data_IF_643666168456
#
_entry.id   IF_643666168456
#
_cell.length_a   1.000
_cell.length_b   1.000
_cell.length_c   1.000
_cell.angle_alpha   90.00
_cell.angle_beta   90.00
_cell.angle_gamma   90.00
#
_symmetry.space_group_name_H-M   'P 1'
#
loop_
_entity.id
_entity.type
_entity.pdbx_description
1 polymer ?
#
# COMPACT_ATOMS: atom_id res chain seq x y z
N UNK A 1 -40.00 -12.63 27.41
CA UNK A 1 -40.66 -12.51 26.11
C UNK A 1 -39.60 -11.63 25.04
N UNK A 2 -38.59 -10.92 25.14
CA UNK A 2 -37.99 -10.26 24.82
C UNK A 2 -36.54 -11.11 23.60
N UNK A 3 -36.05 -12.12 24.69
CA UNK A 3 -34.28 -12.82 24.84
C UNK A 3 -34.57 -13.73 23.33
N UNK A 4 -35.66 -14.26 22.81
CA UNK A 4 -35.58 -15.37 21.91
C UNK A 4 -35.55 -14.67 20.66
N UNK A 5 -36.26 -13.36 20.54
CA UNK A 5 -36.55 -12.50 18.69
C UNK A 5 -34.75 -12.15 19.09
N UNK A 6 -34.56 -11.49 20.06
CA UNK A 6 -32.88 -11.05 19.41
C UNK A 6 -31.85 -12.00 19.45
N UNK A 7 -32.33 -13.31 19.89
CA UNK A 7 -31.04 -14.44 19.61
C UNK A 7 -31.48 -14.62 18.24
N UNK A 8 -32.40 -14.74 17.83
CA UNK A 8 -32.91 -14.95 16.30
C UNK A 8 -32.15 -13.95 15.72
N UNK A 9 -32.34 -12.67 15.89
CA UNK A 9 -31.84 -11.56 14.78
C UNK A 9 -30.43 -11.80 15.19
N UNK A 10 -29.69 -11.71 15.66
CA UNK A 10 -27.89 -12.46 16.26
C UNK A 10 -27.96 -13.71 15.31
N UNK A 11 -28.72 -14.35 15.38
CA UNK A 11 -28.18 -16.02 14.55
C UNK A 11 -28.42 -15.67 13.12
N UNK A 12 -28.94 -14.56 12.23
CA UNK A 12 -28.96 -13.89 11.35
C UNK A 12 -28.14 -13.52 10.81
N UNK A 13 -27.07 -13.20 11.58
CA UNK A 13 -25.77 -12.30 10.90
C UNK A 13 -24.60 -12.89 11.11
N UNK A 14 -24.88 -14.29 11.35
CA UNK A 14 -23.77 -15.10 11.35
C UNK A 14 -23.46 -15.08 9.61
N UNK A 15 -22.19 -14.09 9.20
CA UNK A 15 -21.88 -14.40 7.84
C UNK A 15 -21.15 -15.87 7.60
N UNK A 16 -21.76 -16.28 6.89
CA UNK A 16 -20.55 -17.68 6.57
C UNK A 16 -19.65 -17.09 5.70
N UNK A 17 -18.38 -16.96 6.15
CA UNK A 17 -17.23 -16.53 5.75
C UNK A 17 -16.43 -17.91 5.11
N UNK A 18 -16.91 -18.08 3.88
CA UNK A 18 -16.51 -18.97 2.91
C UNK A 18 -14.69 -18.40 2.51
N UNK A 19 -13.75 -18.38 3.06
CA UNK A 19 -12.63 -17.75 2.60
C UNK A 19 -11.63 -18.79 1.79
N UNK A 20 -12.16 -18.73 0.27
CA UNK A 20 -11.50 -19.92 -0.36
C UNK A 20 -10.22 -19.11 -0.70
N UNK A 21 -8.76 -19.51 -0.63
CA UNK A 21 -7.55 -19.55 -1.50
C UNK A 21 -7.39 -19.90 -2.77
N UNK A 22 -7.30 -19.38 -3.75
CA UNK A 22 -6.94 -20.37 -5.01
C UNK A 22 -5.80 -20.03 -5.20
N UNK A 23 -5.03 -21.04 -6.41
CA UNK A 23 -3.40 -20.64 -6.30
C UNK A 23 -2.74 -19.56 -7.08
N UNK A 24 -3.76 -18.62 -7.90
CA UNK A 24 -3.50 -17.75 -8.54
C UNK A 24 -2.96 -16.55 -7.22
N UNK A 25 -4.09 -16.63 -5.78
CA UNK A 25 -3.81 -15.54 -4.46
C UNK A 25 -2.65 -15.80 -3.87
N UNK A 26 -2.07 -17.08 -4.04
CA UNK A 26 -0.55 -17.08 -3.42
C UNK A 26 0.30 -16.63 -4.23
N UNK A 27 0.16 -16.19 -5.53
CA UNK A 27 1.08 -15.64 -6.49
C UNK A 27 1.10 -13.99 -6.30
N UNK A 28 -0.14 -13.28 -5.60
CA UNK A 28 -0.22 -12.10 -5.34
C UNK A 28 -1.01 -11.80 -4.92
N UNK A 29 -1.10 -12.32 -3.32
CA UNK A 29 -2.16 -11.93 -2.06
C UNK A 29 -1.99 -10.59 -1.81
N UNK A 30 -1.02 -9.98 -2.13
CA UNK A 30 -0.65 -8.40 -1.21
C UNK A 30 -1.28 -7.63 -1.85
N UNK A 31 -1.65 -7.55 -3.02
CA UNK A 31 -2.67 -6.93 -4.17
C UNK A 31 -4.16 -6.74 -3.81
N UNK A 32 -4.52 -8.21 -3.67
CA UNK A 32 -5.50 -9.16 -3.38
C UNK A 32 -5.74 -8.39 -1.59
N UNK A 33 -5.12 -8.48 -0.90
CA UNK A 33 -5.38 -7.75 0.46
C UNK A 33 -5.29 -6.62 -0.06
N UNK A 34 -4.80 -5.61 -0.46
CA UNK A 34 -4.72 -4.28 -0.99
C UNK A 34 -6.51 -3.91 -1.09
N UNK A 35 -6.67 -4.31 -1.71
CA UNK A 35 -8.17 -4.22 -2.00
C UNK A 35 -9.58 -3.76 -1.19
N UNK A 36 -9.01 -4.96 0.24
CA UNK A 36 -9.18 -4.66 1.26
C UNK A 36 -9.16 -3.86 2.36
N UNK A 37 -7.83 -3.74 2.44
CA UNK A 37 -7.19 -2.70 3.56
C UNK A 37 -6.97 -1.19 3.02
N UNK A 38 -7.07 -1.15 1.64
CA UNK A 38 -7.49 0.81 1.20
C UNK A 38 -8.37 1.31 1.59
N UNK A 39 -9.60 0.64 1.39
CA UNK A 39 -11.26 1.38 1.63
C UNK A 39 -11.11 1.00 2.89
N UNK A 40 -10.86 0.10 3.70
CA UNK A 40 -11.34 -0.15 5.07
C UNK A 40 -10.64 1.00 6.10
N UNK A 41 -9.17 1.58 5.63
CA UNK A 41 -8.06 2.06 5.77
C UNK A 41 -8.93 3.88 5.95
N UNK A 42 -9.27 3.96 4.26
CA UNK A 42 -10.34 5.05 4.24
C UNK A 42 -10.91 5.76 5.17
N UNK A 43 -12.24 4.25 5.65
CA UNK A 43 -13.45 4.36 6.23
C UNK A 43 -13.04 4.92 7.69
N UNK A 44 -11.76 3.97 8.37
CA UNK A 44 -11.37 3.92 9.52
C UNK A 44 -11.24 5.57 10.28
N UNK A 45 -10.17 6.07 9.22
CA UNK A 45 -9.92 7.46 9.14
C UNK A 45 -11.14 8.26 8.85
N UNK A 46 -12.14 7.94 8.44
CA UNK A 46 -13.07 8.91 8.28
C UNK A 46 -14.33 8.84 9.19
N UNK A 47 -14.28 7.27 10.38
CA UNK A 47 -15.12 7.34 11.01
C UNK A 47 -14.77 8.31 12.43
N UNK A 48 -13.69 8.57 12.80
CA UNK A 48 -12.64 9.48 13.95
C UNK A 48 -13.50 9.28 15.44
N UNK A 49 -13.33 7.71 15.46
CA UNK A 49 -13.63 7.27 17.29
C UNK A 49 -12.58 7.72 18.03
N UNK A 50 -11.50 8.02 17.12
CA UNK A 50 -10.09 7.82 18.34
C UNK A 50 -8.97 7.85 17.68
N UNK A 51 -7.85 8.24 18.28
CA UNK A 51 -6.60 7.89 17.85
C UNK A 51 -5.80 6.55 18.71
N UNK A 52 -5.18 6.02 17.88
CA UNK A 52 -4.30 5.26 18.87
C UNK A 52 -3.31 5.72 18.91
N UNK A 53 -2.24 4.91 19.65
CA UNK A 53 -1.35 5.61 20.40
C UNK A 53 0.47 5.35 19.36
N UNK A 54 0.72 6.49 18.97
CA UNK A 54 1.88 6.33 18.29
C UNK A 54 3.20 6.81 18.52
N UNK A 55 3.85 5.86 18.26
CA UNK A 55 5.52 6.40 18.79
C UNK A 55 5.90 7.62 17.90
N UNK A 56 6.83 8.77 18.76
CA UNK A 56 7.32 9.52 18.34
C UNK A 56 8.33 9.37 16.89
N UNK A 57 8.97 8.10 17.28
CA UNK A 57 9.87 7.77 16.05
C UNK A 57 9.31 7.45 14.94
N UNK A 58 8.33 6.93 14.72
CA UNK A 58 7.68 6.54 13.69
C UNK A 58 7.28 7.88 13.10
N UNK A 59 6.79 9.08 13.46
CA UNK A 59 7.18 10.13 12.41
C UNK A 59 7.92 10.81 12.07
N UNK A 60 8.13 12.15 11.09
CA UNK A 60 9.32 13.10 10.69
C UNK A 60 9.23 13.81 11.67
N UNK A 61 8.71 14.95 12.49
CA UNK A 61 7.66 15.83 13.19
C UNK A 61 7.94 15.43 14.65
N UNK A 62 8.47 16.21 15.30
CA UNK A 62 7.72 16.00 16.52
C UNK A 62 6.80 17.46 17.07
N UNK A 63 5.70 16.65 18.02
CA UNK A 63 4.91 17.50 18.00
C UNK A 63 4.73 18.11 19.69
N UNK A 64 4.55 19.26 20.09
CA UNK A 64 4.62 19.77 21.53
C UNK A 64 3.74 19.30 22.12
N UNK A 65 3.11 18.19 22.46
CA UNK A 65 1.65 17.44 23.43
C UNK A 65 2.59 17.56 24.73
N UNK A 66 2.24 18.79 25.37
CA UNK A 66 2.60 18.26 27.11
C UNK A 66 2.26 17.15 27.68
N UNK A 67 1.26 16.52 26.95
CA UNK A 67 0.73 15.05 27.59
C UNK A 67 1.50 13.98 26.89
N UNK A 68 1.91 13.40 28.03
CA UNK A 68 3.55 11.91 28.04
C UNK A 68 3.00 11.08 27.53
N UNK A 69 1.80 10.91 26.89
CA UNK A 69 0.80 10.01 27.04
C UNK A 69 0.82 8.84 25.32
N UNK A 70 1.66 9.64 24.83
CA UNK A 70 1.78 8.87 23.52
C UNK A 70 0.41 9.25 21.77
N UNK A 71 -0.85 9.70 22.64
CA UNK A 71 -2.10 10.07 22.29
C UNK A 71 -1.99 11.00 21.49
N UNK A 72 -1.72 11.39 20.32
CA UNK A 72 -1.60 12.71 19.25
C UNK A 72 -2.38 12.83 17.87
N UNK A 73 -3.02 13.39 17.75
CA UNK A 73 -4.02 13.47 16.74
C UNK A 73 -3.13 13.81 15.41
N UNK A 74 -2.38 14.24 15.72
CA UNK A 74 -1.92 14.92 14.61
C UNK A 74 -0.51 13.41 13.83
N UNK A 75 0.27 12.55 15.25
CA UNK A 75 0.85 12.17 14.81
C UNK A 75 -0.14 10.41 13.84
N UNK A 76 -0.87 10.50 14.56
CA UNK A 76 -2.29 9.31 13.89
C UNK A 76 -2.75 9.37 12.71
N UNK A 77 -2.97 10.89 11.96
CA UNK A 77 -3.39 11.53 11.07
C UNK A 77 -2.68 11.00 10.10
N UNK A 78 -1.13 11.57 10.29
CA UNK A 78 -0.05 11.27 9.10
C UNK A 78 -0.05 9.82 8.87
N UNK A 79 0.10 9.27 10.32
CA UNK A 79 0.68 7.69 9.48
C UNK A 79 -0.77 7.00 9.26
N UNK A 80 -2.06 7.17 9.52
CA UNK A 80 -3.32 6.80 8.85
C UNK A 80 -2.77 7.44 7.16
N UNK A 81 -2.49 8.77 6.86
CA UNK A 81 -2.22 8.95 5.99
C UNK A 81 -1.17 8.18 4.83
N UNK A 82 -0.15 7.90 5.33
CA UNK A 82 0.70 7.25 4.85
C UNK A 82 0.81 5.58 4.73
N UNK A 83 -0.38 5.15 6.06
CA UNK A 83 -1.08 3.71 5.12
C UNK A 83 -1.74 3.61 4.06
N UNK A 84 -2.32 4.65 4.02
CA UNK A 84 -3.71 4.89 3.06
C UNK A 84 -2.86 5.16 1.55
N UNK A 85 -1.79 6.30 1.70
CA UNK A 85 -1.56 6.17 0.56
C UNK A 85 -0.36 5.23 -0.24
N UNK A 86 0.43 4.06 0.59
CA UNK A 86 1.43 3.19 0.65
C UNK A 86 0.00 1.87 -0.03
N UNK A 87 -1.35 1.77 0.46
CA UNK A 87 -1.72 1.05 -0.02
C UNK A 87 -2.28 1.07 -1.44
N UNK A 88 -2.85 2.42 -1.30
CA UNK A 88 -3.34 3.22 -2.94
C UNK A 88 -1.95 2.50 -3.90
N UNK A 89 -0.81 2.82 -3.71
CA UNK A 89 0.28 2.48 -4.56
C UNK A 89 0.51 1.00 -5.24
N UNK A 90 0.03 -0.03 -4.12
CA UNK A 90 -0.21 -1.37 -4.22
C UNK A 90 -1.04 -1.63 -4.98
N UNK A 91 -2.15 -0.89 -4.58
CA UNK A 91 -3.45 -1.57 -6.16
C UNK A 91 -2.76 -0.68 -7.05
N UNK A 92 -2.09 0.42 -7.14
CA UNK A 92 -1.49 1.04 -8.44
C UNK A 92 -0.55 -0.04 -9.27
N UNK A 93 -0.45 -1.39 -8.80
CA UNK A 93 0.98 -2.05 -9.47
C UNK A 93 2.54 -1.89 -8.84
N UNK A 94 2.56 -0.88 -7.99
CA UNK A 94 3.85 -0.05 -7.91
C UNK A 94 4.18 0.49 -9.07
N UNK A 95 4.21 1.40 -10.00
CA UNK A 95 4.32 1.19 -11.07
C UNK A 95 5.53 2.25 -11.21
N UNK A 96 6.52 1.58 -11.96
CA UNK A 96 7.49 2.56 -12.26
C UNK A 96 7.76 3.55 -13.42
N UNK A 97 6.66 3.32 -14.21
CA UNK A 97 6.45 3.92 -15.57
C UNK A 97 6.78 5.79 -15.33
N UNK A 98 6.15 6.20 -14.08
CA UNK A 98 6.57 7.74 -13.93
C UNK A 98 8.12 7.85 -13.72
N UNK A 99 8.76 6.93 -13.14
CA UNK A 99 10.47 6.71 -13.45
C UNK A 99 10.96 6.92 -14.42
N UNK A 100 10.63 6.92 -15.98
CA UNK A 100 10.83 6.32 -16.73
C UNK A 100 10.87 7.60 -17.57
N UNK A 101 11.79 8.48 -18.31
CA UNK A 101 11.96 9.77 -18.87
C UNK A 101 12.59 9.39 -20.27
N UNK A 102 12.23 10.30 -21.74
CA UNK A 102 12.72 10.14 -23.02
C UNK A 102 12.25 8.86 -23.69
N UNK A 103 13.08 8.95 -24.58
CA UNK A 103 12.54 8.37 -25.89
C UNK A 103 13.27 6.98 -26.47
N UNK A 104 12.28 5.43 -26.34
CA UNK A 104 12.96 4.64 -26.79
C UNK A 104 13.60 4.22 -28.11
N UNK A 105 14.74 4.15 -28.72
CA UNK A 105 15.21 4.68 -30.47
C UNK A 105 16.43 2.86 -30.13
N UNK A 106 15.38 1.68 -30.21
CA UNK A 106 16.00 0.79 -30.70
C UNK A 106 15.58 0.25 -31.82
N UNK A 107 16.66 -0.66 -32.94
CA UNK A 107 16.87 -1.38 -33.93
C UNK A 107 16.94 -2.61 -34.07
N UNK A 108 16.57 -3.18 -34.55
CA UNK A 108 17.32 -4.94 -35.05
C UNK A 108 18.07 -5.19 -36.13
N UNK A 109 19.59 -5.71 -35.59
CA UNK A 109 20.48 -6.19 -36.62
C UNK A 109 20.56 -7.32 -36.33
N UNK A 110 20.63 -7.91 -37.93
CA UNK A 110 21.19 -9.45 -37.95
C UNK A 110 21.76 -10.02 -37.65
N UNK A 111 22.71 -10.97 -36.81
CA UNK A 111 23.76 -11.12 -36.63
C UNK A 111 24.09 -12.20 -37.70
N UNK A 112 25.55 -12.33 -38.71
CA UNK A 112 25.80 -13.22 -39.42
C UNK A 112 26.05 -14.66 -39.21
N UNK A 113 25.21 -15.12 -40.01
CA UNK A 113 25.39 -16.78 -39.60
C UNK A 113 24.10 -16.71 -38.52
N UNK A 114 23.98 -16.75 -37.81
CA UNK A 114 22.75 -16.64 -37.22
C UNK A 114 21.00 -16.30 -37.45
N UNK A 115 20.17 -17.20 -37.25
CA UNK A 115 18.48 -16.44 -37.09
C UNK A 115 18.48 -15.67 -35.94
N UNK A 116 19.51 -15.36 -35.60
CA UNK A 116 18.69 -14.49 -34.17
C UNK A 116 18.82 -12.95 -34.41
N UNK A 117 18.54 -12.25 -34.01
CA UNK A 117 19.10 -10.10 -34.62
C UNK A 117 19.39 -9.81 -32.51
N UNK A 118 20.37 -8.90 -32.96
CA UNK A 118 20.92 -8.26 -31.83
C UNK A 118 20.17 -6.83 -31.79
N UNK A 119 19.24 -6.51 -30.45
CA UNK A 119 18.67 -5.36 -30.26
C UNK A 119 19.99 -4.47 -30.14
N UNK A 120 19.58 -3.41 -31.14
CA UNK A 120 21.15 -1.95 -31.34
C UNK A 120 20.66 -0.96 -30.57
N UNK A 121 21.01 0.29 -30.05
CA UNK A 121 20.70 1.27 -29.29
C UNK A 121 20.34 2.09 -31.10
N UNK A 122 19.61 2.79 -31.01
CA UNK A 122 19.18 4.23 -32.15
C UNK A 122 20.35 5.57 -31.39
N UNK A 123 20.51 6.19 -32.20
CA UNK A 123 21.12 7.36 -32.22
C UNK A 123 20.07 8.47 -31.59
N UNK A 124 18.64 8.50 -31.79
CA UNK A 124 18.44 8.99 -30.65
C UNK A 124 17.53 9.13 -29.51
N UNK A 125 18.33 7.80 -28.92
CA UNK A 125 17.82 7.30 -27.71
C UNK A 125 17.65 7.74 -26.66
N UNK A 126 17.10 8.08 -25.46
CA UNK A 126 16.91 9.19 -25.15
C UNK A 126 16.08 8.75 -23.46
N UNK A 127 15.88 7.34 -23.62
CA UNK A 127 15.06 7.02 -22.32
C UNK A 127 16.54 6.92 -21.21
N UNK A 128 15.83 7.28 -20.18
CA UNK A 128 16.35 7.33 -18.52
C UNK A 128 15.23 7.19 -17.74
N UNK A 129 16.17 5.93 -16.89
CA UNK A 129 15.31 5.84 -15.67
C UNK A 129 15.75 6.57 -14.56
N UNK A 130 14.95 7.76 -13.60
CA UNK A 130 14.79 8.12 -12.38
C UNK A 130 15.02 7.12 -11.55
N UNK A 131 16.65 6.32 -11.02
CA UNK A 131 16.83 5.42 -9.75
C UNK A 131 16.35 5.89 -8.78
N UNK A 132 16.72 7.52 -8.38
CA UNK A 132 16.52 7.89 -7.04
C UNK A 132 15.40 7.94 -7.11
N UNK A 133 14.40 8.66 -7.67
CA UNK A 133 13.09 9.12 -7.50
C UNK A 133 12.41 7.76 -7.33
N UNK A 134 12.62 6.62 -8.06
CA UNK A 134 12.43 5.57 -7.70
C UNK A 134 12.44 4.86 -6.53
N UNK A 135 13.78 5.11 -5.93
CA UNK A 135 14.10 4.63 -4.27
C UNK A 135 13.56 5.50 -3.33
N UNK A 136 13.80 6.66 -3.35
CA UNK A 136 12.32 7.40 -1.96
C UNK A 136 10.81 6.67 -2.54
N UNK A 137 10.84 6.57 -3.51
CA UNK A 137 8.80 6.23 -3.82
C UNK A 137 9.64 4.78 -2.90
N UNK A 138 9.52 4.26 -3.55
CA UNK A 138 9.81 2.90 -2.66
C UNK A 138 9.91 2.58 -1.31
N UNK A 139 11.20 3.63 -0.78
CA UNK A 139 11.29 3.74 0.86
C UNK A 139 9.89 4.20 1.27
N UNK A 140 8.87 5.19 0.61
CA UNK A 140 7.79 5.48 1.07
C UNK A 140 6.98 4.86 1.08
N UNK A 141 6.55 3.76 0.04
CA UNK A 141 5.82 2.16 0.19
C UNK A 141 6.12 1.46 1.24
N UNK A 142 7.12 1.09 1.56
CA UNK A 142 7.77 0.42 2.08
C UNK A 142 7.59 0.79 3.58
N UNK A 143 8.00 2.06 3.87
CA UNK A 143 7.35 2.61 5.55
C UNK A 143 5.75 2.34 5.79
N UNK A 144 4.70 3.02 4.48
CA UNK A 144 3.66 2.54 5.24
C UNK A 144 3.25 1.15 4.94
N UNK A 145 3.47 0.28 4.85
CA UNK A 145 3.23 -1.17 5.12
C UNK A 145 3.56 -1.86 6.29
N UNK A 146 5.27 -0.96 6.89
CA UNK A 146 5.55 -1.35 7.99
C UNK A 146 4.91 -0.44 8.92
N UNK A 147 4.23 0.65 8.78
CA UNK A 147 3.25 1.67 9.87
C UNK A 147 2.49 0.84 10.03
N UNK A 148 1.66 -0.33 8.49
CA UNK A 148 0.12 -1.06 8.94
C UNK A 148 0.93 -1.99 10.21
N UNK A 149 1.74 -2.68 9.51
CA UNK A 149 1.89 -3.86 10.37
C UNK A 149 2.54 -3.19 11.73
N UNK A 150 2.77 -2.55 12.52
CA UNK A 150 3.25 -1.84 13.24
C UNK A 150 1.89 -1.81 14.24
N UNK A 151 0.58 -1.18 13.92
CA UNK A 151 -0.26 -1.12 14.48
C UNK A 151 -1.23 -1.45 13.77
N UNK A 152 -1.23 -2.92 13.36
CA UNK A 152 -2.28 -3.25 12.73
C UNK A 152 -3.56 -3.64 13.81
N UNK A 153 -3.26 -4.03 14.89
CA UNK A 153 -4.21 -4.44 15.85
C UNK A 153 -4.86 -3.64 16.77
N UNK A 154 -4.34 -1.77 16.39
CA UNK A 154 -4.73 -0.76 17.07
C UNK A 154 -5.69 0.05 15.99
N UNK A 155 -5.36 -0.45 14.54
CA UNK A 155 -6.46 0.17 13.64
C UNK A 155 -8.26 0.02 13.99
N UNK A 156 -8.84 -0.41 15.02
CA UNK A 156 -9.99 -1.56 14.86
C UNK A 156 -11.05 -0.83 16.39
N UNK A 157 -10.26 0.74 16.46
CA UNK A 157 -11.26 1.06 17.97
C UNK A 157 -12.36 1.67 17.61
#
# INVERSE_FOLDING_TARGET
FLDVTLNKILQFNKRTEIVRIDRSDTLDLYTDLAQIIHPALIEFKKRNDGCFEVKPDDCPFRVDDESDTGFSEQRYNWVMDEMIWAFKEVLNDLSQERFWSGESDFFFEDIPGSTKQRVVKGPNHTRVFDSEAFAQHKARVDNGLRLFGAYYLNLWI
#
